data_IF_734898814946
#
_entry.id   IF_734898814946
#
_cell.length_a   1.000
_cell.length_b   1.000
_cell.length_c   1.000
_cell.angle_alpha   90.00
_cell.angle_beta   90.00
_cell.angle_gamma   90.00
#
_symmetry.space_group_name_H-M   'P 1'
#
loop_
_entity.id
_entity.type
_entity.pdbx_description
1 polymer ?
#
# COMPACT_ATOMS: atom_id res chain seq x y z
N UNK A 1 -6.44 -35.66 10.44
CA UNK A 1 -6.01 -34.32 10.68
C UNK A 1 -5.78 -33.33 9.54
N UNK A 2 -6.77 -32.03 9.22
CA UNK A 2 -6.01 -30.93 7.91
C UNK A 2 -4.62 -30.68 7.27
N UNK A 3 -4.65 -30.60 5.72
CA UNK A 3 -3.10 -30.55 5.63
C UNK A 3 -2.86 -28.89 6.22
N UNK A 4 -1.71 -28.11 5.65
CA UNK A 4 -1.78 -26.81 5.91
C UNK A 4 -1.05 -26.13 4.60
N UNK A 5 -1.87 -25.03 4.56
CA UNK A 5 -1.03 -23.78 3.74
C UNK A 5 -0.23 -23.08 3.80
N UNK A 6 0.59 -22.81 2.56
CA UNK A 6 1.85 -22.64 3.04
C UNK A 6 1.66 -21.28 1.88
N UNK A 7 1.97 -19.48 2.49
CA UNK A 7 2.11 -18.61 1.96
C UNK A 7 3.22 -18.53 1.56
N UNK A 8 3.94 -18.96 0.58
CA UNK A 8 5.71 -18.72 -0.36
C UNK A 8 5.91 -17.76 -0.93
N UNK A 9 6.34 -17.14 -0.81
CA UNK A 9 7.04 -15.69 -1.65
C UNK A 9 7.70 -16.19 -3.15
N UNK A 10 7.63 -15.81 -4.02
CA UNK A 10 8.54 -15.85 -5.09
C UNK A 10 9.46 -14.56 -5.18
N UNK A 11 10.27 -14.90 -6.12
CA UNK A 11 11.54 -13.46 -6.43
C UNK A 11 10.35 -12.17 -7.48
N UNK A 12 11.04 -11.50 -6.76
CA UNK A 12 10.58 -10.53 -7.36
C UNK A 12 11.30 -9.34 -8.98
N UNK A 13 12.31 -10.13 -9.40
CA UNK A 13 13.23 -10.15 -10.47
C UNK A 13 14.21 -11.12 -10.64
N UNK A 14 14.63 -11.22 -9.73
CA UNK A 14 16.13 -12.22 -9.49
C UNK A 14 15.96 -13.48 -8.79
N UNK A 15 15.88 -14.95 -9.64
CA UNK A 15 15.70 -15.73 -8.88
C UNK A 15 16.60 -16.38 -7.71
N UNK A 16 17.66 -15.28 -7.76
CA UNK A 16 18.45 -15.89 -6.34
C UNK A 16 18.42 -15.37 -4.90
N UNK A 17 16.85 -14.73 -5.31
CA UNK A 17 16.39 -14.17 -3.87
C UNK A 17 14.91 -14.71 -3.47
N UNK A 18 15.08 -16.12 -4.43
CA UNK A 18 14.53 -17.68 -3.62
C UNK A 18 14.83 -17.75 -2.35
N UNK A 19 14.41 -18.39 -1.51
CA UNK A 19 14.87 -19.14 0.00
C UNK A 19 14.55 -20.08 -0.73
N UNK A 20 15.75 -20.90 0.68
CA UNK A 20 15.92 -22.48 0.36
C UNK A 20 14.88 -23.44 0.99
N UNK A 21 14.33 -22.21 2.26
CA UNK A 21 13.06 -23.02 2.67
C UNK A 21 11.73 -22.86 1.84
N UNK A 22 11.59 -21.75 0.98
CA UNK A 22 10.22 -21.60 0.05
C UNK A 22 11.07 -23.28 -1.10
N UNK A 23 12.24 -23.12 -1.87
CA UNK A 23 12.46 -24.07 -2.86
C UNK A 23 12.00 -25.65 -2.10
N UNK A 24 12.67 -25.68 -0.61
CA UNK A 24 12.31 -27.27 0.16
C UNK A 24 10.70 -27.07 0.20
N UNK A 25 9.92 -26.33 0.84
CA UNK A 25 8.17 -26.69 1.10
C UNK A 25 7.79 -26.44 -0.45
N UNK A 26 8.03 -26.04 -1.82
CA UNK A 26 7.21 -26.47 -2.81
C UNK A 26 7.63 -27.58 -3.30
N UNK A 27 9.21 -28.34 -2.96
CA UNK A 27 8.94 -30.04 -3.01
C UNK A 27 7.90 -30.64 -2.09
N UNK A 28 8.00 -30.41 -0.93
CA UNK A 28 7.06 -30.87 0.02
C UNK A 28 6.05 -31.29 -0.11
N UNK A 29 5.23 -29.97 -0.45
CA UNK A 29 3.67 -30.10 -0.59
C UNK A 29 3.24 -31.12 -1.51
N UNK A 30 1.35 -31.23 -1.64
CA UNK A 30 0.87 -32.19 -2.37
C UNK A 30 0.14 -31.37 -3.73
N UNK A 31 0.27 -29.93 -4.22
CA UNK A 31 -0.42 -28.58 -4.38
C UNK A 31 0.48 -27.73 -4.73
N UNK A 32 0.84 -26.87 -5.69
CA UNK A 32 0.61 -25.86 -5.71
C UNK A 32 -0.19 -24.68 -6.61
N UNK A 33 -0.68 -23.63 -5.82
CA UNK A 33 -1.50 -23.11 -6.07
C UNK A 33 -0.79 -21.30 -6.63
N UNK A 34 -0.99 -21.44 -8.05
CA UNK A 34 -0.52 -20.06 -8.64
C UNK A 34 -1.34 -19.06 -9.14
N UNK A 35 -0.90 -17.82 -9.43
CA UNK A 35 -2.21 -16.69 -10.18
C UNK A 35 -2.00 -17.32 -11.25
N UNK A 36 -0.36 -16.75 -12.24
CA UNK A 36 -0.57 -17.64 -13.42
C UNK A 36 0.70 -18.85 -13.62
N UNK A 37 -0.22 -19.92 -13.80
CA UNK A 37 0.51 -21.27 -13.78
C UNK A 37 2.02 -21.19 -15.16
N UNK A 38 1.44 -20.26 -16.36
CA UNK A 38 2.35 -20.26 -17.30
C UNK A 38 3.53 -19.57 -16.66
N UNK A 39 3.92 -18.72 -16.02
CA UNK A 39 4.31 -17.85 -14.92
C UNK A 39 5.07 -18.96 -14.36
N UNK A 40 4.70 -19.44 -13.24
CA UNK A 40 5.45 -20.23 -12.13
C UNK A 40 5.50 -21.38 -12.41
N UNK A 41 5.56 -21.94 -14.22
CA UNK A 41 6.10 -23.43 -14.51
C UNK A 41 7.55 -22.95 -14.63
N UNK A 42 8.37 -21.80 -15.33
CA UNK A 42 9.22 -21.81 -15.06
C UNK A 42 10.30 -21.22 -14.03
N UNK A 43 9.43 -20.61 -13.24
CA UNK A 43 10.28 -20.74 -11.57
C UNK A 43 10.17 -22.39 -11.27
N UNK A 44 9.18 -22.43 -11.48
CA UNK A 44 9.39 -24.36 -10.57
C UNK A 44 10.33 -24.97 -11.49
N UNK A 45 10.46 -25.14 -12.95
CA UNK A 45 11.06 -25.57 -13.70
C UNK A 45 13.28 -25.30 -13.36
N UNK A 46 13.00 -23.98 -13.20
CA UNK A 46 14.82 -23.20 -12.64
C UNK A 46 15.10 -23.88 -11.41
N UNK A 47 14.19 -24.25 -10.47
CA UNK A 47 14.88 -24.72 -8.94
C UNK A 47 14.05 -26.28 -9.03
N UNK A 48 13.80 -27.21 -10.61
CA UNK A 48 13.92 -28.55 -10.41
C UNK A 48 12.62 -29.11 -9.67
N UNK A 49 11.51 -27.83 -9.21
CA UNK A 49 10.33 -28.96 -8.66
C UNK A 49 8.93 -29.17 -9.37
N UNK A 50 8.88 -30.60 -9.46
CA UNK A 50 8.05 -31.09 -10.11
C UNK A 50 6.57 -31.51 -9.10
N UNK A 51 6.01 -30.59 -9.37
CA UNK A 51 4.85 -31.04 -8.28
C UNK A 51 3.38 -30.37 -9.25
N UNK A 52 2.00 -30.91 -8.76
CA UNK A 52 0.65 -30.43 -9.45
C UNK A 52 1.09 -29.29 -9.20
N UNK A 53 -0.02 -28.10 -9.96
CA UNK A 53 -0.21 -27.12 -10.16
C UNK A 53 -1.42 -26.27 -10.77
N UNK A 54 -1.87 -25.89 -9.80
CA UNK A 54 -3.04 -25.26 -10.62
C UNK A 54 -3.58 -23.59 -10.24
N UNK A 55 -4.66 -23.05 -10.93
CA UNK A 55 -4.59 -22.07 -11.20
C UNK A 55 -5.27 -21.54 -10.04
N UNK A 56 -5.09 -20.26 -9.52
CA UNK A 56 -5.60 -18.90 -8.28
C UNK A 56 -5.40 -18.32 -8.43
N UNK A 57 -6.51 -17.23 -9.23
CA UNK A 57 -6.48 -15.60 -9.04
C UNK A 57 -7.91 -14.84 -9.29
N UNK A 58 -7.98 -14.00 -9.38
CA UNK A 58 -9.07 -13.11 -8.77
C UNK A 58 -10.05 -13.55 -9.44
N UNK A 59 -9.95 -13.54 -10.78
CA UNK A 59 -11.20 -14.46 -11.40
C UNK A 59 -12.00 -15.68 -11.17
N UNK A 60 -11.31 -16.53 -10.60
CA UNK A 60 -11.82 -18.08 -10.29
C UNK A 60 -11.41 -18.00 -8.56
N UNK A 61 -11.05 -17.02 -7.78
CA UNK A 61 -10.73 -17.29 -6.74
C UNK A 61 -12.10 -17.92 -5.34
N UNK A 62 -13.48 -17.97 -6.19
CA UNK A 62 -14.73 -18.37 -5.50
C UNK A 62 -14.38 -19.84 -5.34
N UNK A 63 -14.58 -20.39 -7.06
CA UNK A 63 -14.73 -21.91 -7.11
C UNK A 63 -13.12 -22.25 -7.04
N UNK A 64 -12.62 -21.53 -6.82
CA UNK A 64 -11.17 -22.62 -6.76
C UNK A 64 -10.57 -22.29 -4.81
N UNK A 65 -11.18 -21.30 -3.95
CA UNK A 65 -10.79 -21.16 -2.87
C UNK A 65 -11.66 -22.55 -2.35
N UNK A 66 -12.90 -22.65 -2.83
CA UNK A 66 -13.64 -23.60 -2.14
C UNK A 66 -12.78 -25.30 -2.24
N UNK A 67 -12.70 -25.46 -3.66
CA UNK A 67 -11.64 -26.93 -4.27
C UNK A 67 -10.74 -27.09 -3.18
N UNK A 68 -9.51 -25.64 -3.54
CA UNK A 68 -8.79 -25.53 -2.80
C UNK A 68 -8.82 -26.16 -1.04
N UNK A 69 -9.67 -25.36 -0.31
CA UNK A 69 -10.03 -25.69 1.21
C UNK A 69 -10.45 -27.27 1.31
N UNK A 70 -11.22 -27.29 0.46
CA UNK A 70 -11.44 -29.29 0.50
C UNK A 70 -10.28 -29.97 0.60
N UNK A 71 -9.38 -29.71 -0.21
CA UNK A 71 -7.96 -30.25 -0.21
C UNK A 71 -7.26 -30.25 1.22
N UNK A 72 -7.19 -28.98 1.82
CA UNK A 72 -6.89 -28.94 2.90
C UNK A 72 -7.15 -30.01 4.00
N UNK A 73 -8.64 -29.70 3.91
CA UNK A 73 -9.37 -30.23 4.81
C UNK A 73 -9.46 -31.92 4.74
N UNK A 74 -9.13 -32.73 3.84
CA UNK A 74 -8.85 -33.72 3.22
C UNK A 74 -7.34 -34.40 3.23
N UNK A 75 -6.26 -33.20 3.95
CA UNK A 75 -5.43 -33.60 4.49
C UNK A 75 -3.89 -33.22 3.31
N UNK A 76 -4.38 -33.00 2.15
CA UNK A 76 -3.03 -32.56 1.66
C UNK A 76 -2.90 -31.27 1.84
N UNK A 77 -1.64 -31.00 1.67
CA UNK A 77 -0.45 -29.66 1.83
C UNK A 77 -0.40 -28.87 0.63
N UNK A 78 -1.06 -27.67 0.47
CA UNK A 78 -0.96 -26.56 -0.22
C UNK A 78 -0.02 -25.54 -0.44
N UNK A 79 1.06 -25.26 -1.16
CA UNK A 79 1.78 -23.87 -1.60
C UNK A 79 0.99 -23.14 -1.97
N UNK A 80 0.69 -21.64 -1.61
CA UNK A 80 -0.13 -20.75 -2.64
C UNK A 80 1.79 -20.09 -2.94
N UNK A 81 1.36 -19.34 -3.96
CA UNK A 81 2.09 -18.45 -4.77
C UNK A 81 1.89 -17.46 -5.55
N UNK A 82 2.38 -16.16 -5.75
CA UNK A 82 2.26 -15.44 -6.81
C UNK A 82 2.70 -15.34 -7.70
N UNK A 83 2.42 -14.76 -8.80
CA UNK A 83 3.78 -14.34 -9.99
C UNK A 83 5.28 -13.48 -9.96
N UNK A 84 5.21 -12.44 -8.55
CA UNK A 84 6.14 -12.03 -7.74
C UNK A 84 5.96 -11.63 -6.45
N UNK A 85 6.85 -11.81 -6.00
CA UNK A 85 6.89 -11.43 -4.46
C UNK A 85 5.89 -12.32 -3.20
N UNK A 86 5.54 -11.41 -2.48
CA UNK A 86 4.43 -12.12 -1.26
C UNK A 86 3.29 -12.33 -1.72
N UNK A 87 2.28 -13.55 -1.37
CA UNK A 87 1.52 -13.43 -2.04
C UNK A 87 0.20 -13.03 -1.17
N UNK A 88 -0.62 -12.15 -1.40
CA UNK A 88 -1.80 -11.68 -0.86
C UNK A 88 -1.46 -10.21 -0.49
N UNK A 89 -0.85 -9.80 -1.33
CA UNK A 89 -0.35 -8.08 -1.06
C UNK A 89 -0.16 -8.04 -2.17
N UNK A 90 -1.40 -7.05 -2.76
CA UNK A 90 -1.80 -7.00 -4.06
C UNK A 90 -2.06 -7.90 -5.23
N UNK A 91 -1.81 -9.01 -4.76
CA UNK A 91 -1.94 -10.22 -5.40
C UNK A 91 -3.58 -11.06 -4.89
N UNK A 92 -4.06 -12.31 -5.68
CA UNK A 92 -5.34 -12.69 -4.85
C UNK A 92 -4.51 -13.79 -3.61
N UNK A 93 -4.91 -14.25 -2.45
CA UNK A 93 -4.41 -14.77 -1.69
C UNK A 93 -4.70 -14.60 -0.53
N UNK A 94 -5.90 -13.17 -0.48
CA UNK A 94 -6.29 -12.48 0.83
C UNK A 94 -7.57 -13.56 1.10
N UNK A 95 -8.60 -13.97 0.70
CA UNK A 95 -9.55 -14.72 0.22
C UNK A 95 -9.37 -16.02 1.26
N UNK A 96 -8.34 -16.74 0.21
CA UNK A 96 -8.02 -18.35 0.84
C UNK A 96 -7.86 -18.28 1.76
N UNK A 97 -6.76 -17.57 2.34
CA UNK A 97 -6.06 -17.14 3.89
C UNK A 97 -7.51 -16.86 4.97
N UNK A 98 -8.13 -16.14 4.14
CA UNK A 98 -9.24 -16.40 5.32
C UNK A 98 -10.02 -17.47 5.64
N UNK A 99 -10.60 -17.70 4.46
CA UNK A 99 -11.25 -19.12 4.03
C UNK A 99 -10.72 -19.70 5.39
N UNK A 100 -9.18 -20.44 5.05
CA UNK A 100 -8.64 -21.13 5.88
C UNK A 100 -8.40 -20.93 7.15
N UNK A 101 -8.16 -19.79 7.82
CA UNK A 101 -8.38 -19.32 9.00
C UNK A 101 -10.10 -20.14 9.56
N UNK A 102 -11.28 -19.73 8.55
CA UNK A 102 -12.56 -19.96 9.39
C UNK A 102 -12.77 -21.35 9.63
N UNK A 103 -12.13 -22.35 9.30
CA UNK A 103 -11.63 -23.81 8.94
C UNK A 103 -11.23 -24.08 9.75
N UNK A 104 -10.50 -24.11 10.60
CA UNK A 104 -8.81 -24.07 11.44
C UNK A 104 -8.16 -24.62 11.05
N UNK A 105 -7.87 -24.15 9.68
CA UNK A 105 -6.51 -25.16 8.77
C UNK A 105 -5.42 -23.86 9.44
N UNK A 106 -4.26 -24.89 9.63
CA UNK A 106 -2.90 -24.17 9.67
C UNK A 106 -2.28 -23.69 8.69
N UNK A 107 -1.89 -22.59 8.91
CA UNK A 107 -1.46 -21.68 7.84
C UNK A 107 0.22 -21.20 8.26
N UNK A 108 1.17 -21.45 7.45
CA UNK A 108 2.69 -21.00 7.98
C UNK A 108 2.85 -19.92 6.39
N UNK A 109 3.42 -19.11 6.75
CA UNK A 109 3.46 -17.67 6.23
C UNK A 109 5.52 -17.44 6.16
N UNK A 110 5.99 -17.88 4.98
CA UNK A 110 7.67 -18.14 4.86
C UNK A 110 7.28 -16.85 4.43
N UNK A 111 9.24 -15.61 5.28
CA UNK A 111 9.61 -14.72 5.00
C UNK A 111 10.46 -14.56 3.38
N UNK A 112 9.93 -14.14 2.70
CA UNK A 112 10.94 -13.62 1.39
C UNK A 112 10.81 -12.04 0.69
N UNK A 113 11.15 -12.50 -0.45
CA UNK A 113 11.07 -11.13 -1.29
C UNK A 113 9.92 -10.41 -1.55
N UNK A 114 10.06 -8.73 -1.25
CA UNK A 114 8.64 -8.12 -0.99
C UNK A 114 9.34 -6.79 -1.87
N UNK A 115 9.04 -5.82 -2.79
CA UNK A 115 9.17 -4.89 -3.76
C UNK A 115 8.85 -3.67 -2.50
N UNK A 116 7.90 -3.83 -1.48
CA UNK A 116 7.38 -2.52 -1.25
C UNK A 116 8.63 -2.58 0.02
N UNK A 117 8.87 -3.08 0.76
CA UNK A 117 10.27 -3.04 1.71
C UNK A 117 11.47 -2.68 0.90
N UNK A 118 11.92 -3.49 0.13
CA UNK A 118 12.90 -3.21 -0.62
C UNK A 118 13.38 -2.18 -0.99
N UNK A 119 12.00 -1.49 -1.48
CA UNK A 119 11.84 -0.46 -2.39
C UNK A 119 12.21 1.01 -0.82
N UNK A 120 11.29 0.72 0.23
CA UNK A 120 11.73 1.57 1.44
C UNK A 120 12.93 1.68 1.84
N UNK A 121 13.47 0.29 2.04
CA UNK A 121 15.11 0.69 2.93
C UNK A 121 15.77 1.39 1.44
N UNK A 122 15.65 1.17 0.00
CA UNK A 122 16.44 1.97 -0.97
C UNK A 122 16.28 3.34 -0.89
N UNK A 123 15.06 3.78 -0.39
CA UNK A 123 14.50 4.83 -0.78
C UNK A 123 15.37 6.20 -0.01
N UNK A 124 16.03 5.90 1.43
CA UNK A 124 17.20 7.24 1.62
C UNK A 124 15.60 7.98 2.59
N UNK A 125 14.58 7.59 2.50
CA UNK A 125 13.36 8.65 3.37
C UNK A 125 12.95 7.79 4.25
N UNK A 126 12.29 8.44 5.57
CA UNK A 126 12.16 7.45 6.70
C UNK A 126 11.55 5.97 6.75
N UNK A 127 12.03 5.24 7.78
CA UNK A 127 11.51 3.70 7.17
C UNK A 127 10.66 3.14 8.94
N UNK A 128 10.89 3.54 9.70
CA UNK A 128 10.16 3.64 11.40
C UNK A 128 8.60 3.41 11.36
N UNK A 129 8.12 4.17 10.32
CA UNK A 129 7.03 4.58 10.17
C UNK A 129 6.33 4.50 8.55
N UNK A 130 5.51 3.60 8.26
CA UNK A 130 5.04 3.74 6.74
C UNK A 130 3.77 3.02 6.46
N UNK A 131 3.03 3.73 5.59
CA UNK A 131 1.88 3.08 5.29
C UNK A 131 2.00 2.62 3.67
N UNK A 132 1.51 1.55 3.53
CA UNK A 132 1.47 0.82 1.85
C UNK A 132 -0.02 0.72 1.37
N UNK A 133 0.02 1.77 0.33
CA UNK A 133 -1.35 1.83 -0.70
C UNK A 133 -1.88 1.08 -1.52
N UNK A 134 -0.28 0.69 -2.35
CA UNK A 134 -0.69 -0.65 -3.02
C UNK A 134 -0.83 0.41 -4.63
N UNK A 135 -1.52 -0.29 -5.20
CA UNK A 135 -2.06 0.47 -6.35
C UNK A 135 -3.26 1.65 -6.28
N UNK A 136 -2.78 2.99 -6.36
CA UNK A 136 -4.19 3.92 -6.63
C UNK A 136 -4.80 3.48 -8.29
N UNK A 137 -6.29 3.74 -8.01
CA UNK A 137 -7.39 3.90 -9.04
C UNK A 137 -7.07 4.21 -9.93
N UNK A 138 -7.63 3.61 -11.50
CA UNK A 138 -7.17 3.79 -12.78
C UNK A 138 -8.03 4.91 -13.30
N UNK A 139 -9.41 5.22 -12.54
CA UNK A 139 -10.14 6.47 -12.92
C UNK A 139 -9.72 7.77 -12.00
N UNK A 140 -9.31 8.75 -12.81
CA UNK A 140 -8.49 9.67 -12.27
C UNK A 140 -9.16 10.49 -11.26
N UNK A 141 -10.37 10.90 -10.85
CA UNK A 141 -11.16 11.05 -10.43
C UNK A 141 -10.89 10.35 -8.55
N UNK A 142 -11.15 9.18 -8.86
CA UNK A 142 -11.05 8.16 -7.60
C UNK A 142 -9.48 8.09 -7.24
N UNK A 143 -8.65 8.61 -8.17
CA UNK A 143 -7.07 8.18 -7.52
C UNK A 143 -6.88 9.52 -6.98
N UNK A 144 -7.28 10.69 -7.42
CA UNK A 144 -7.79 12.21 -6.82
C UNK A 144 -7.82 12.45 -5.24
N UNK A 145 -9.35 11.42 -5.15
CA UNK A 145 -9.53 11.30 -4.06
C UNK A 145 -8.87 10.70 -2.65
N UNK A 146 -8.33 9.17 -3.24
CA UNK A 146 -7.28 8.80 -2.35
C UNK A 146 -6.09 9.53 -1.67
N UNK A 147 -5.57 10.27 -3.22
CA UNK A 147 -4.31 11.22 -2.75
C UNK A 147 -5.04 12.36 -1.56
N UNK A 148 -6.04 12.62 -1.96
CA UNK A 148 -6.66 13.78 -0.91
C UNK A 148 -6.55 13.39 0.57
N UNK A 149 -7.10 12.47 0.69
CA UNK A 149 -6.89 11.17 1.75
C UNK A 149 -5.49 10.70 2.73
N UNK A 150 -4.55 11.03 1.74
CA UNK A 150 -3.15 10.91 1.92
C UNK A 150 -2.44 12.24 2.28
N UNK A 151 -3.13 13.24 1.83
CA UNK A 151 -2.60 14.86 1.69
C UNK A 151 -1.88 15.35 3.15
N UNK A 152 -2.02 14.64 4.51
CA UNK A 152 -1.81 14.83 5.83
C UNK A 152 -1.32 13.69 6.14
N UNK A 153 -0.90 12.75 6.13
CA UNK A 153 0.11 11.45 6.14
C UNK A 153 0.90 11.64 6.21
N UNK A 154 1.95 11.50 7.40
CA UNK A 154 2.82 11.85 7.95
C UNK A 154 3.79 10.83 8.01
N UNK A 155 3.48 9.96 7.77
CA UNK A 155 4.57 8.37 7.60
C UNK A 155 4.83 7.97 6.43
N UNK A 156 5.80 7.70 5.51
CA UNK A 156 5.94 7.18 4.14
C UNK A 156 5.71 6.44 3.79
N UNK A 157 4.96 6.99 2.43
CA UNK A 157 3.87 6.55 1.43
C UNK A 157 4.61 5.03 0.66
N UNK A 158 3.93 4.29 0.36
CA UNK A 158 4.42 3.22 -0.52
C UNK A 158 3.59 3.04 -1.59
N UNK A 159 3.43 3.28 -2.89
CA UNK A 159 2.52 3.18 -3.79
C UNK A 159 3.33 1.91 -4.77
N UNK A 160 2.51 1.04 -5.54
CA UNK A 160 2.97 0.26 -7.03
C UNK A 160 2.19 1.04 -8.17
N UNK A 161 2.90 1.03 -9.06
CA UNK A 161 2.64 2.30 -10.13
C UNK A 161 2.91 1.00 -11.53
N UNK A 162 2.45 1.06 -12.46
CA UNK A 162 2.75 0.89 -13.96
C UNK A 162 3.45 1.88 -14.70
N UNK A 163 4.36 1.57 -16.09
CA UNK A 163 4.59 2.27 -16.95
C UNK A 163 3.76 3.09 -17.54
N UNK A 164 2.33 2.74 -18.22
CA UNK A 164 2.14 3.52 -18.71
C UNK A 164 0.91 4.52 -17.46
N UNK A 165 0.65 4.77 -16.69
CA UNK A 165 0.28 5.55 -15.45
C UNK A 165 0.94 6.33 -15.18
N UNK A 166 2.43 6.06 -15.01
CA UNK A 166 3.57 6.51 -14.03
C UNK A 166 3.04 8.17 -13.80
N UNK A 167 3.54 8.74 -15.10
CA UNK A 167 3.51 10.18 -15.46
C UNK A 167 2.10 10.97 -15.21
N UNK A 168 0.89 10.11 -14.93
CA UNK A 168 -0.73 10.88 -14.81
C UNK A 168 -0.48 10.77 -13.11
N UNK A 169 -0.04 9.78 -12.60
CA UNK A 169 -0.09 9.55 -11.61
C UNK A 169 1.08 10.52 -10.34
N UNK A 170 2.22 10.62 -10.78
CA UNK A 170 3.14 11.79 -10.57
C UNK A 170 2.47 13.29 -10.32
N UNK A 171 1.82 13.42 -11.55
CA UNK A 171 1.53 15.33 -12.17
C UNK A 171 0.00 14.73 -11.08
N UNK A 172 -0.84 14.02 -10.49
CA UNK A 172 -2.02 13.99 -9.62
C UNK A 172 -1.25 14.10 -8.12
N UNK A 173 -0.28 13.37 -7.76
CA UNK A 173 0.78 13.47 -6.84
C UNK A 173 1.37 15.07 -6.62
N UNK A 174 1.68 15.55 -7.18
CA UNK A 174 2.39 16.94 -7.62
C UNK A 174 0.80 17.92 -6.97
N UNK A 175 0.01 17.75 -7.56
CA UNK A 175 -1.03 18.72 -7.46
C UNK A 175 -2.03 18.96 -6.37
N UNK A 176 -1.73 17.09 -5.53
CA UNK A 176 -2.79 17.27 -4.55
C UNK A 176 -1.72 16.78 -3.20
N UNK A 177 -0.40 16.76 -3.30
CA UNK A 177 0.65 16.00 -1.90
C UNK A 177 1.24 17.11 -2.22
N UNK A 178 1.43 18.27 -3.14
CA UNK A 178 2.72 19.14 -3.33
C UNK A 178 4.04 18.51 -3.28
N UNK A 179 4.68 19.62 -3.60
CA UNK A 179 6.20 18.76 -4.11
C UNK A 179 6.96 18.24 -3.16
N UNK A 180 6.56 16.55 -2.60
CA UNK A 180 7.20 16.21 -1.62
C UNK A 180 8.85 15.16 -2.30
N UNK A 181 9.41 14.90 -1.35
CA UNK A 181 10.29 14.30 -1.81
C UNK A 181 9.83 12.87 -2.01
N UNK A 182 10.70 12.07 -3.16
CA UNK A 182 9.87 10.88 -3.87
C UNK A 182 11.58 9.99 -4.48
N UNK A 183 11.28 8.66 -3.46
CA UNK A 183 12.36 7.99 -4.39
C UNK A 183 11.10 7.11 -5.60
N UNK A 184 11.74 6.95 -6.61
CA UNK A 184 11.16 6.41 -7.81
C UNK A 184 11.88 5.22 -8.19
N UNK A 185 11.32 3.81 -7.58
CA UNK A 185 12.49 2.25 -8.03
C UNK A 185 11.49 2.33 -8.75
N UNK A 186 12.45 1.04 -10.11
CA UNK A 186 12.38 0.78 -11.37
C UNK A 186 12.85 -0.16 -11.69
N UNK A 187 12.23 -1.55 -11.86
CA UNK A 187 12.74 -2.63 -12.31
C UNK A 187 13.47 -3.19 -11.29
N UNK A 188 13.18 -3.21 -9.70
CA UNK A 188 13.69 -3.44 -8.55
C UNK A 188 14.58 -5.21 -8.46
N UNK A 189 15.20 -5.27 -8.22
CA UNK A 189 16.39 -6.64 -7.93
C UNK A 189 16.66 -7.02 -9.84
N UNK A 190 16.03 -6.14 -10.89
CA UNK A 190 16.09 -6.98 -12.35
C UNK A 190 17.74 -6.03 -12.92
N UNK A 191 18.07 -6.69 -13.74
CA UNK A 191 18.88 -6.26 -14.75
C UNK A 191 18.98 -4.57 -14.65
N UNK A 192 18.06 -3.69 -15.02
CA UNK A 192 17.46 -2.62 -15.73
C UNK A 192 17.31 -2.00 -14.26
N UNK A 193 17.67 -2.63 -12.80
CA UNK A 193 17.38 -1.27 -11.57
C UNK A 193 18.01 0.10 -11.88
N UNK A 194 16.83 0.84 -11.49
CA UNK A 194 17.52 2.37 -11.53
C UNK A 194 16.63 2.80 -10.09
N UNK A 195 17.02 4.16 -9.68
CA UNK A 195 16.44 4.00 -8.25
C UNK A 195 16.61 6.34 -8.97
N UNK A 196 15.50 6.86 -8.23
CA UNK A 196 15.60 8.01 -9.04
C UNK A 196 15.40 8.82 -6.91
N UNK A 197 15.75 9.22 -6.66
CA UNK A 197 15.47 10.02 -4.96
C UNK A 197 15.57 11.78 -5.47
N UNK A 198 14.71 11.98 -6.24
CA UNK A 198 14.23 13.65 -6.10
C UNK A 198 13.12 14.38 -5.11
N UNK A 199 12.77 15.84 -5.77
CA UNK A 199 11.02 15.85 -5.36
C UNK A 199 10.45 15.72 -6.75
N UNK A 200 8.86 15.22 -6.64
CA UNK A 200 8.16 15.17 -7.70
C UNK A 200 8.18 15.67 -8.92
N UNK A 201 8.37 17.34 -8.86
CA UNK A 201 8.60 17.43 -10.14
C UNK A 201 9.76 17.96 -10.90
N UNK A 202 10.95 17.02 -10.05
CA UNK A 202 11.99 17.04 -10.58
C UNK A 202 11.60 15.73 -11.76
N UNK A 203 11.27 14.60 -10.87
CA UNK A 203 11.31 13.19 -11.11
C UNK A 203 10.18 13.21 -12.67
N UNK A 204 8.83 14.40 -12.42
CA UNK A 204 8.10 14.60 -13.79
C UNK A 204 9.06 14.83 -14.70
N UNK A 205 9.78 15.97 -14.46
CA UNK A 205 10.83 16.51 -15.89
C UNK A 205 11.42 15.38 -16.59
N UNK A 206 12.23 14.25 -15.29
CA UNK A 206 13.03 12.87 -16.14
C UNK A 206 12.28 12.33 -16.47
N UNK A 207 10.37 12.21 -16.13
CA UNK A 207 10.06 10.56 -16.53
C UNK A 207 9.61 11.59 -18.24
N UNK A 208 9.66 12.95 -18.40
CA UNK A 208 9.01 13.51 -19.57
C UNK A 208 9.82 13.38 -21.03
N UNK A 209 11.26 13.07 -21.01
CA UNK A 209 12.51 13.20 -21.94
C UNK A 209 12.89 11.35 -21.74
N UNK A 210 12.18 10.36 -21.20
CA UNK A 210 12.20 9.54 -21.27
C UNK A 210 11.21 8.45 -21.41
N UNK A 211 11.67 7.22 -22.66
CA UNK A 211 10.53 6.34 -22.33
C UNK A 211 10.09 5.60 -21.39
N UNK A 212 8.54 5.37 -20.38
CA UNK A 212 8.47 4.84 -19.24
C UNK A 212 8.11 3.24 -19.91
N UNK A 213 9.16 2.19 -19.07
CA UNK A 213 9.03 1.38 -19.22
C UNK A 213 9.43 -0.05 -17.86
N UNK A 214 8.68 -0.72 -17.97
CA UNK A 214 8.97 -1.63 -16.41
C UNK A 214 7.72 -1.46 -15.30
N UNK A 215 7.99 -1.84 -13.94
CA UNK A 215 7.00 -1.83 -12.89
C UNK A 215 8.24 -0.77 -11.98
N UNK A 216 7.12 0.01 -10.95
CA UNK A 216 7.43 1.10 -10.43
C UNK A 216 7.13 0.75 -8.71
N UNK A 217 8.14 1.26 -8.08
CA UNK A 217 7.68 1.00 -6.64
C UNK A 217 7.78 2.35 -6.08
N UNK A 218 6.99 3.74 -5.90
CA UNK A 218 6.86 4.91 -5.74
C UNK A 218 7.01 5.37 -4.22
N UNK A 219 8.34 5.36 -3.52
CA UNK A 219 7.92 5.64 -2.20
C UNK A 219 7.79 7.32 -1.75
N UNK A 220 6.86 8.03 -1.08
CA UNK A 220 7.04 9.03 -1.18
C UNK A 220 7.09 10.05 0.42
N UNK A 221 7.57 11.12 0.41
CA UNK A 221 7.62 11.52 2.16
C UNK A 221 6.82 11.85 2.64
N UNK A 222 6.00 11.62 3.56
CA UNK A 222 5.08 11.93 4.68
C UNK A 222 5.07 13.37 4.55
N UNK A 223 3.68 13.84 5.03
CA UNK A 223 3.63 15.56 5.16
C UNK A 223 4.69 15.80 6.65
N UNK A 224 5.01 16.84 6.22
CA UNK A 224 5.98 17.58 6.97
C UNK A 224 5.53 18.77 7.65
N UNK A 225 4.04 19.64 7.44
CA UNK A 225 3.46 20.66 7.68
C UNK A 225 2.80 20.58 9.12
N UNK A 226 2.41 21.68 9.21
CA UNK A 226 1.62 21.36 10.44
C UNK A 226 -0.09 20.46 10.13
N UNK A 227 -0.47 19.90 11.22
CA UNK A 227 -1.94 19.25 10.52
C UNK A 227 -2.69 20.91 10.47
N UNK A 228 -3.13 20.71 9.10
CA UNK A 228 -4.47 21.81 8.95
C UNK A 228 -5.34 21.26 9.72
N UNK A 229 -5.94 21.65 11.37
CA UNK A 229 -7.29 20.92 11.83
C UNK A 229 -7.59 21.56 10.99
N UNK A 230 -8.84 20.51 10.11
CA UNK A 230 -9.65 20.17 9.42
C UNK A 230 -10.81 21.37 10.34
N UNK A 231 -11.23 21.91 10.33
CA UNK A 231 -12.23 23.38 11.47
C UNK A 231 -13.57 21.67 11.13
N UNK A 232 -13.31 21.38 12.29
CA UNK A 232 -14.43 20.58 12.20
C UNK A 232 -15.39 21.55 13.44
N UNK A 233 -15.13 22.59 13.23
CA UNK A 233 -15.50 23.50 13.53
C UNK A 233 -16.52 24.72 12.41
N UNK A 234 -16.73 24.29 11.32
CA UNK A 234 -16.86 25.01 10.07
C UNK A 234 -18.44 25.09 10.25
N UNK A 235 -18.95 23.95 10.99
CA UNK A 235 -20.61 23.95 10.99
C UNK A 235 -21.31 24.40 12.49
N UNK A 236 -20.36 24.90 13.03
CA UNK A 236 -20.46 25.24 14.99
C UNK A 236 -21.19 26.94 14.60
N UNK A 237 -22.16 27.36 15.09
CA UNK A 237 -22.13 28.55 15.53
C UNK A 237 -20.59 29.48 15.90
N UNK A 238 -20.51 30.80 16.22
CA UNK A 238 -19.61 31.12 16.84
C UNK A 238 -19.26 31.26 18.27
N UNK A 239 -20.79 31.25 18.55
CA UNK A 239 -20.48 30.96 20.02
C UNK A 239 -20.36 29.62 20.68
N UNK A 240 -21.05 28.46 19.61
CA UNK A 240 -20.51 27.14 20.10
C UNK A 240 -18.57 26.67 20.16
N UNK A 241 -18.28 27.56 18.38
CA UNK A 241 -16.88 27.33 18.53
C UNK A 241 -16.01 27.53 19.72
N UNK A 242 -16.43 28.70 20.38
CA UNK A 242 -16.13 29.13 21.29
C UNK A 242 -15.80 28.50 22.79
N UNK A 243 -16.90 28.00 23.26
CA UNK A 243 -17.63 26.74 24.00
C UNK A 243 -16.36 25.67 23.74
N UNK A 244 -16.61 24.98 22.40
CA UNK A 244 -15.63 24.01 22.34
C UNK A 244 -13.75 24.37 22.39
N UNK A 245 -13.73 25.31 21.97
CA UNK A 245 -12.06 25.86 22.17
C UNK A 245 -11.97 25.66 23.76
N UNK A 246 -12.63 26.49 24.55
CA UNK A 246 -12.53 26.55 26.44
C UNK A 246 -12.65 25.01 26.76
N UNK A 247 -13.37 24.49 26.51
CA UNK A 247 -13.53 22.94 26.93
C UNK A 247 -12.26 22.28 26.11
N UNK A 248 -11.64 22.79 25.54
CA UNK A 248 -10.38 21.61 24.88
C UNK A 248 -9.21 22.61 25.62
N UNK A 249 -9.69 23.16 26.76
CA UNK A 249 -8.51 24.19 27.82
C UNK A 249 -7.97 25.50 27.46
N UNK A 250 -8.34 25.64 26.78
CA UNK A 250 -8.18 27.57 26.17
C UNK A 250 -8.74 28.30 26.85
N UNK A 251 -8.12 29.63 27.28
CA UNK A 251 -9.04 30.78 27.92
C UNK A 251 -9.78 31.12 27.08
N UNK A 252 -10.57 32.00 27.41
CA UNK A 252 -11.64 32.67 27.17
C UNK A 252 -11.61 33.64 26.02
N UNK A 253 -10.61 34.45 26.30
CA UNK A 253 -9.72 35.86 25.13
C UNK A 253 -8.98 35.02 24.03
N UNK A 254 -8.23 34.08 23.97
CA UNK A 254 -7.57 33.53 23.11
C UNK A 254 -9.03 32.46 22.52
N UNK A 255 -9.42 31.92 22.69
CA UNK A 255 -11.11 31.26 21.83
C UNK A 255 -11.43 32.47 21.26
N UNK A 256 -11.83 33.74 21.85
CA UNK A 256 -12.43 34.50 21.14
C UNK A 256 -11.39 34.83 19.89
N UNK A 257 -10.08 34.95 20.12
CA UNK A 257 -9.46 35.64 18.93
C UNK A 257 -9.22 34.87 18.03
N UNK A 258 -9.13 33.41 18.17
CA UNK A 258 -8.97 32.52 17.49
C UNK A 258 -10.21 32.49 16.67
N UNK A 259 -11.34 32.24 16.95
CA UNK A 259 -12.41 32.66 16.21
C UNK A 259 -12.72 33.69 14.98
N UNK A 260 -12.51 35.02 15.85
CA UNK A 260 -12.32 36.45 14.68
C UNK A 260 -11.37 35.96 14.27
N UNK A 261 -10.14 35.24 14.26
CA UNK A 261 -8.92 34.96 13.01
C UNK A 261 -9.51 33.92 11.62
N UNK A 262 -9.85 32.82 12.53
CA UNK A 262 -10.45 31.66 11.18
C UNK A 262 -11.61 32.35 10.53
N UNK A 263 -12.17 32.66 11.37
CA UNK A 263 -13.67 33.31 10.43
C UNK A 263 -13.82 34.06 9.82
N UNK A 264 -12.59 35.30 10.18
CA UNK A 264 -12.43 36.69 9.21
C UNK A 264 -13.21 37.92 10.11
N UNK A 265 -13.88 37.94 11.14
CA UNK A 265 -14.72 38.27 11.87
C UNK A 265 -14.03 39.32 13.07
N UNK A 266 -14.81 40.53 12.85
CA UNK A 266 -14.47 41.76 14.18
C UNK A 266 -15.06 41.45 15.31
N UNK A 267 -13.95 41.78 16.14
CA UNK A 267 -13.61 40.72 18.11
C UNK A 267 -15.42 41.34 18.73
N UNK A 268 -15.61 42.33 18.39
CA UNK A 268 -16.84 43.08 18.74
C UNK A 268 -18.17 41.79 18.22
N UNK A 269 -18.25 41.46 17.45
CA UNK A 269 -18.94 40.48 16.97
C UNK A 269 -19.07 39.30 17.88
N UNK A 270 -18.11 38.49 17.85
CA UNK A 270 -17.69 37.51 18.68
C UNK A 270 -18.25 37.47 20.04
N UNK A 271 -17.62 38.84 20.24
CA UNK A 271 -17.57 38.89 21.88
C UNK A 271 -19.01 39.09 22.28
N UNK A 272 -19.81 39.52 21.50
CA UNK A 272 -21.16 39.73 21.94
C UNK A 272 -22.21 38.78 22.35
N UNK A 273 -22.12 37.53 21.12
CA UNK A 273 -22.41 36.24 21.33
C UNK A 273 -21.80 35.28 22.59
N UNK A 274 -20.90 35.91 23.22
CA UNK A 274 -20.16 34.78 24.32
C UNK A 274 -19.90 36.12 25.39
N UNK A 275 -20.99 37.15 25.78
CA UNK A 275 -20.56 38.01 26.90
C UNK A 275 -20.95 36.94 28.04
N UNK A 276 -21.91 36.07 28.03
CA UNK A 276 -22.69 35.12 29.28
C UNK A 276 -21.68 33.76 30.21
N UNK A 277 -20.69 34.01 28.81
CA UNK A 277 -19.75 32.96 29.28
C UNK A 277 -19.21 32.95 30.09
#
# INVERSE_FOLDING_TARGET
MSGKLYICPTPIGNLEDMTYRTVRILNEVDLIAAEDTRHSIKLLNHFEISKPLTSYHEHNKDSKGSYLINKLLDGENIALISDAGMPGISDPGEDIIKQAIEHNIDIEVLPGATASITALVGSGLETAKFAFEGFLDRDKKVRRNQLEELKEERRTIIFYESPHRLKDTLKDMLKVLGNRRIAVNREITKKYQEIIREDIETVINIFNEKEVKGEFVLIVEGFKGEKTVQNSYEDLTEREYVITLMENGMDKKDAIKTVCKDRKLKKDVVYKQVLDL
#
